data_IF_527336745499
#
_entry.id   IF_527336745499
#
_cell.length_a   1.000
_cell.length_b   1.000
_cell.length_c   1.000
_cell.angle_alpha   90.00
_cell.angle_beta   90.00
_cell.angle_gamma   90.00
#
_symmetry.space_group_name_H-M   'P 1'
#
loop_
_entity.id
_entity.type
_entity.pdbx_description
1 polymer ?
#
# COMPACT_ATOMS: atom_id res chain seq x y z
N UNK A 1 1.13 -3.24 26.80
CA UNK A 1 -0.12 -2.92 27.34
C UNK A 1 -1.15 -4.38 27.30
N UNK A 2 -1.07 -4.76 27.97
CA UNK A 2 -1.92 -5.95 28.04
C UNK A 2 -3.54 -5.87 27.64
N UNK A 3 -4.15 -6.42 26.81
CA UNK A 3 -5.28 -6.56 26.32
C UNK A 3 -6.89 -7.22 27.48
N UNK A 4 -6.95 -5.61 28.16
CA UNK A 4 -8.15 -5.73 28.56
C UNK A 4 -8.87 -5.32 27.52
N UNK A 5 -9.65 -6.67 27.08
CA UNK A 5 -10.64 -6.67 26.16
C UNK A 5 -11.99 -5.68 27.03
N UNK A 6 -11.84 -4.89 26.48
CA UNK A 6 -12.95 -4.06 27.18
C UNK A 6 -14.11 -4.24 27.46
N UNK A 7 -14.73 -4.56 28.47
CA UNK A 7 -15.61 -5.27 28.86
C UNK A 7 -17.46 -4.98 28.63
N UNK A 8 -17.58 -3.36 28.11
CA UNK A 8 -18.56 -3.26 27.02
C UNK A 8 -18.26 -3.87 25.78
N UNK A 9 -17.44 -4.08 25.22
CA UNK A 9 -17.15 -4.87 23.75
C UNK A 9 -17.89 -6.38 24.02
N UNK A 10 -17.18 -7.06 25.65
CA UNK A 10 -17.92 -8.64 25.45
C UNK A 10 -18.98 -8.04 26.11
N UNK A 11 -19.84 -7.36 26.13
CA UNK A 11 -21.48 -7.07 26.43
C UNK A 11 -21.92 -6.83 24.96
N UNK A 12 -21.44 -6.16 24.09
CA UNK A 12 -21.85 -5.92 22.95
C UNK A 12 -22.06 -7.82 22.63
N UNK A 13 -20.82 -8.12 22.32
CA UNK A 13 -20.70 -9.81 21.67
C UNK A 13 -22.08 -10.80 22.23
N UNK A 14 -21.82 -10.65 23.52
CA UNK A 14 -22.75 -11.60 24.30
C UNK A 14 -24.26 -10.96 24.31
N UNK A 15 -24.44 -10.05 24.19
CA UNK A 15 -25.33 -9.51 23.63
C UNK A 15 -26.34 -9.47 21.60
N UNK A 16 -24.88 -9.90 20.95
CA UNK A 16 -25.51 -10.30 19.57
C UNK A 16 -25.84 -11.30 19.17
N UNK A 17 -25.83 -12.40 20.22
CA UNK A 17 -25.76 -13.91 19.82
C UNK A 17 -27.58 -14.15 20.55
N UNK A 18 -28.30 -13.09 21.12
CA UNK A 18 -29.75 -13.26 21.87
C UNK A 18 -30.60 -11.98 21.54
N UNK A 19 -31.65 -12.50 21.34
CA UNK A 19 -33.18 -11.64 21.00
C UNK A 19 -32.90 -11.14 22.54
N UNK A 20 -33.33 -11.25 23.59
CA UNK A 20 -33.37 -10.57 24.72
C UNK A 20 -32.72 -11.36 25.84
N UNK A 21 -32.03 -10.69 27.11
CA UNK A 21 -31.31 -10.86 28.34
C UNK A 21 -31.78 -10.23 29.11
N UNK A 22 -30.97 -10.19 30.55
CA UNK A 22 -31.09 -9.74 31.97
C UNK A 22 -29.74 -9.31 32.17
N UNK A 23 -29.54 -8.13 32.56
CA UNK A 23 -28.57 -7.36 33.34
C UNK A 23 -27.38 -8.68 33.92
N UNK A 24 -28.59 -9.24 35.32
CA UNK A 24 -28.06 -10.63 35.43
C UNK A 24 -27.06 -11.32 35.08
N UNK A 25 -27.90 -11.87 33.89
CA UNK A 25 -27.67 -13.08 32.96
C UNK A 25 -26.15 -12.55 32.41
N UNK A 26 -26.31 -11.49 31.81
CA UNK A 26 -24.87 -10.84 31.24
C UNK A 26 -23.94 -10.61 31.90
N UNK A 27 -24.22 -9.74 33.18
CA UNK A 27 -23.49 -10.00 34.37
C UNK A 27 -22.27 -11.27 34.84
N UNK A 28 -23.24 -12.50 35.13
CA UNK A 28 -22.89 -13.93 34.99
C UNK A 28 -22.16 -14.28 34.45
N UNK A 29 -22.27 -14.30 32.96
CA UNK A 29 -21.74 -14.43 31.78
C UNK A 29 -20.22 -13.94 31.35
N UNK A 30 -20.42 -12.79 31.59
CA UNK A 30 -18.70 -12.17 31.58
C UNK A 30 -18.16 -11.78 32.57
N UNK A 31 -18.65 -11.99 33.90
CA UNK A 31 -17.66 -12.43 35.21
C UNK A 31 -17.81 -10.45 35.75
N UNK A 32 -18.69 -9.49 35.36
CA UNK A 32 -18.13 -8.18 36.14
C UNK A 32 -18.65 -8.24 37.23
N UNK A 33 -17.94 -7.13 37.84
CA UNK A 33 -17.60 -6.53 38.91
C UNK A 33 -18.97 -5.97 39.79
N UNK A 34 -19.35 -5.83 40.75
CA UNK A 34 -20.67 -4.90 41.50
C UNK A 34 -20.71 -3.64 40.66
N UNK A 35 -19.31 -2.90 41.07
CA UNK A 35 -19.06 -1.79 40.02
C UNK A 35 -19.46 -1.79 38.83
N UNK A 36 -18.13 -2.46 38.10
CA UNK A 36 -18.96 -2.63 36.51
C UNK A 36 -20.37 -2.50 36.48
N UNK A 37 -21.19 -3.53 36.80
CA UNK A 37 -22.60 -3.73 36.65
C UNK A 37 -23.26 -2.54 37.12
N UNK A 38 -22.87 -1.76 37.97
CA UNK A 38 -23.82 -0.21 38.30
C UNK A 38 -23.41 0.64 36.86
N UNK A 39 -22.45 0.80 36.49
CA UNK A 39 -21.65 1.52 35.34
C UNK A 39 -22.60 1.07 34.30
N UNK A 40 -22.62 -0.18 33.74
CA UNK A 40 -23.32 -0.79 32.75
C UNK A 40 -25.02 -0.28 33.13
N UNK A 41 -25.40 -0.67 34.02
CA UNK A 41 -26.95 -0.12 34.44
C UNK A 41 -27.23 1.51 33.97
N UNK A 42 -26.24 2.03 34.64
CA UNK A 42 -26.07 3.63 34.70
C UNK A 42 -26.39 3.73 32.99
N UNK A 43 -25.67 3.17 32.13
CA UNK A 43 -25.32 3.69 30.47
C UNK A 43 -26.44 2.90 30.06
N UNK A 44 -27.19 1.89 30.45
CA UNK A 44 -28.57 1.12 29.98
C UNK A 44 -29.78 2.10 30.01
N UNK A 45 -29.73 2.68 31.50
CA UNK A 45 -30.73 3.95 31.96
C UNK A 45 -30.73 5.21 30.89
N UNK A 46 -29.38 5.45 30.99
CA UNK A 46 -29.22 6.60 29.72
C UNK A 46 -29.81 6.27 28.54
N UNK A 47 -30.19 5.18 28.28
CA UNK A 47 -30.28 4.84 26.89
C UNK A 47 -29.16 4.82 25.63
N UNK A 48 -28.41 4.38 26.23
CA UNK A 48 -26.94 4.44 25.46
C UNK A 48 -26.85 3.71 25.26
N UNK A 49 -26.86 1.89 26.11
CA UNK A 49 -26.87 1.12 25.19
C UNK A 49 -27.70 0.24 26.01
N UNK A 50 -28.16 -0.91 24.76
CA UNK A 50 -29.11 -1.98 25.39
C UNK A 50 -30.78 -1.46 25.44
N UNK A 51 -31.87 -1.45 24.59
CA UNK A 51 -32.52 -1.29 24.27
C UNK A 51 -33.78 -1.68 25.78
N UNK A 52 -34.51 -0.76 26.57
CA UNK A 52 -35.37 -1.51 28.02
C UNK A 52 -36.21 -0.68 27.22
N UNK A 53 -37.74 -0.91 28.07
CA UNK A 53 -39.13 -0.67 28.13
C UNK A 53 -39.26 -0.27 29.53
N UNK A 54 -38.71 -0.54 30.58
CA UNK A 54 -38.95 0.46 31.96
C UNK A 54 -38.79 1.50 32.15
N UNK A 55 -39.43 2.46 32.22
CA UNK A 55 -39.85 3.58 32.84
C UNK A 55 -38.68 4.39 33.94
N UNK A 56 -38.21 3.49 35.09
CA UNK A 56 -36.92 3.80 35.97
C UNK A 56 -36.32 2.64 35.99
N UNK A 57 -35.15 2.31 34.72
CA UNK A 57 -34.33 1.18 35.03
C UNK A 57 -33.36 1.19 36.01
N UNK A 58 -32.83 2.21 36.58
CA UNK A 58 -31.93 2.51 37.60
C UNK A 58 -32.02 1.88 39.09
N UNK A 59 -33.70 2.10 39.18
CA UNK A 59 -34.08 1.50 40.65
C UNK A 59 -34.73 0.56 40.94
N UNK A 60 -34.59 -0.48 39.42
CA UNK A 60 -35.70 -1.39 39.06
C UNK A 60 -34.77 -2.22 39.00
N UNK A 61 -33.34 -2.48 38.22
CA UNK A 61 -32.16 -3.50 37.82
C UNK A 61 -31.65 -4.88 39.00
N UNK A 62 -32.19 -4.16 39.93
CA UNK A 62 -31.90 -5.45 41.22
C UNK A 62 -33.24 -6.12 41.99
N UNK A 63 -34.50 -5.33 41.76
CA UNK A 63 -35.94 -5.81 42.13
C UNK A 63 -36.48 -6.52 41.38
N UNK A 64 -36.44 -6.46 39.84
CA UNK A 64 -36.82 -6.86 39.31
C UNK A 64 -36.34 -6.99 37.53
N UNK A 65 -36.53 -8.44 37.15
CA UNK A 65 -36.01 -9.13 35.69
C UNK A 65 -36.26 -8.13 35.17
N UNK A 66 -35.89 -7.10 34.14
CA UNK A 66 -35.85 -6.17 33.12
C UNK A 66 -35.01 -6.54 31.86
N UNK A 67 -35.91 -7.46 31.20
CA UNK A 67 -35.89 -7.51 29.68
C UNK A 67 -34.66 -6.25 29.07
N UNK A 68 -33.52 -7.06 28.14
CA UNK A 68 -32.83 -5.99 27.57
C UNK A 68 -32.53 -6.61 25.97
N UNK A 69 -32.51 -5.94 25.37
CA UNK A 69 -32.85 -5.77 23.98
C UNK A 69 -31.76 -5.01 23.22
N UNK A 70 -30.82 -6.06 22.13
CA UNK A 70 -29.36 -5.39 21.45
C UNK A 70 -30.20 -4.90 20.28
N UNK A 71 -29.77 -3.23 20.25
CA UNK A 71 -30.23 -1.98 19.59
C UNK A 71 -29.50 -2.37 18.07
N UNK A 72 -30.08 -2.01 17.22
CA UNK A 72 -29.22 -1.91 15.70
C UNK A 72 -27.73 -0.60 15.92
N UNK A 73 -28.19 0.69 16.87
CA UNK A 73 -26.88 1.31 17.50
C UNK A 73 -25.84 0.42 18.31
N UNK A 74 -26.26 -0.55 18.93
CA UNK A 74 -25.06 -1.46 19.32
C UNK A 74 -24.39 -2.34 18.58
N UNK A 75 -25.41 -2.66 17.87
CA UNK A 75 -24.47 -3.43 16.26
C UNK A 75 -23.62 -2.47 15.17
N UNK A 76 -23.72 -1.06 15.53
CA UNK A 76 -22.73 -0.19 14.47
C UNK A 76 -21.72 -0.33 15.25
N UNK A 77 -21.63 0.02 17.05
CA UNK A 77 -20.83 0.28 17.68
C UNK A 77 -19.61 -0.89 18.16
N UNK A 78 -20.43 -2.14 17.68
CA UNK A 78 -19.68 -3.61 17.41
C UNK A 78 -18.53 -3.01 16.53
N UNK A 79 -19.23 -2.85 15.44
CA UNK A 79 -19.02 -3.25 13.72
C UNK A 79 -17.72 -2.08 13.71
N UNK A 80 -17.81 -1.27 14.15
CA UNK A 80 -16.73 0.34 14.59
C UNK A 80 -15.91 -0.35 15.23
N UNK A 81 -15.67 -0.95 16.35
CA UNK A 81 -14.82 -1.42 17.36
C UNK A 81 -13.81 -2.78 16.16
N UNK A 82 -14.63 -3.42 15.82
CA UNK A 82 -13.93 -4.36 14.84
C UNK A 82 -14.01 -3.17 13.45
N UNK A 83 -14.03 -2.95 13.13
CA UNK A 83 -13.14 -2.12 12.16
C UNK A 83 -12.40 -1.23 12.35
N UNK A 84 -12.42 -0.67 13.74
CA UNK A 84 -11.12 0.07 14.09
C UNK A 84 -10.23 -1.22 14.31
N UNK A 85 -10.02 -1.96 15.30
CA UNK A 85 -9.33 -2.88 15.13
C UNK A 85 -8.45 -3.72 13.77
N UNK A 86 -9.44 -4.27 13.22
CA UNK A 86 -8.97 -4.61 11.32
C UNK A 86 -8.05 -3.54 10.94
N UNK A 87 -8.34 -2.30 10.97
CA UNK A 87 -7.80 -0.83 10.30
C UNK A 87 -6.56 -0.76 11.64
N UNK A 88 -6.12 -0.86 12.65
CA UNK A 88 -4.82 -1.07 13.39
C UNK A 88 -3.77 -1.94 12.92
N UNK A 89 -4.62 -3.43 12.82
CA UNK A 89 -3.71 -4.45 12.65
C UNK A 89 -3.38 -4.48 11.33
N UNK A 90 -4.18 -3.71 10.22
CA UNK A 90 -3.56 -3.66 8.83
C UNK A 90 -2.63 -2.46 8.51
N UNK A 91 -2.64 -1.19 9.76
CA UNK A 91 -1.71 -0.52 9.47
C UNK A 91 -0.39 -0.82 10.11
N UNK A 92 -0.16 -1.74 11.55
CA UNK A 92 0.80 -2.36 11.77
C UNK A 92 1.72 -3.44 10.74
N UNK A 93 0.71 -4.00 10.28
CA UNK A 93 1.31 -4.69 8.99
C UNK A 93 1.90 -3.85 7.94
N UNK A 94 1.29 -2.76 7.18
CA UNK A 94 1.56 -1.73 6.19
C UNK A 94 3.33 -0.98 7.03
N UNK A 95 3.17 -0.45 8.13
CA UNK A 95 4.32 0.06 8.72
C UNK A 95 5.28 -0.97 8.80
N UNK A 96 4.91 -2.59 8.72
CA UNK A 96 6.16 -3.37 8.79
C UNK A 96 6.62 -3.60 7.60
N UNK A 97 5.87 -3.55 6.64
CA UNK A 97 6.34 -3.59 5.32
C UNK A 97 7.44 -2.63 4.50
N UNK A 98 6.88 -1.45 5.19
CA UNK A 98 7.26 -0.11 4.93
C UNK A 98 8.83 -0.11 5.16
N UNK A 99 8.91 -0.61 6.87
CA UNK A 99 10.25 -1.07 7.71
C UNK A 99 11.39 -1.75 6.69
N UNK A 100 10.73 -3.07 5.99
CA UNK A 100 11.47 -3.55 5.33
C UNK A 100 11.64 -2.94 4.29
N UNK A 101 10.38 -2.24 3.35
CA UNK A 101 11.66 -1.94 1.96
C UNK A 101 12.31 -0.60 2.13
N UNK A 102 12.01 0.35 2.99
CA UNK A 102 13.61 1.11 3.85
C UNK A 102 14.94 0.41 3.63
N UNK A 103 14.66 -0.95 4.68
CA UNK A 103 15.86 -1.79 4.93
C UNK A 103 16.35 -1.90 3.43
N UNK A 104 15.92 -2.35 2.71
CA UNK A 104 16.51 -2.98 0.84
C UNK A 104 16.89 -2.10 0.72
N UNK A 105 16.28 -0.56 0.29
CA UNK A 105 16.18 0.35 -0.51
C UNK A 105 18.19 1.27 0.40
N UNK A 106 18.32 0.85 1.64
CA UNK A 106 19.50 1.42 1.81
C UNK A 106 20.59 0.48 1.32
N UNK A 107 19.98 -0.87 1.80
CA UNK A 107 21.23 -1.51 1.05
C UNK A 107 21.60 -1.42 -0.11
N UNK A 108 20.22 -1.57 -1.31
CA UNK A 108 20.39 -1.52 -2.37
C UNK A 108 21.13 0.14 -3.21
N UNK A 109 21.19 1.45 -2.08
CA UNK A 109 21.99 2.16 -1.98
C UNK A 109 23.25 2.35 -2.09
N UNK A 110 23.69 1.42 -1.29
CA UNK A 110 24.80 1.32 -0.79
C UNK A 110 25.54 0.60 -1.66
N UNK A 111 25.16 -0.75 -2.24
CA UNK A 111 25.82 -1.35 -3.33
C UNK A 111 25.89 -0.45 -4.76
N UNK A 112 24.79 0.08 -4.47
CA UNK A 112 25.04 0.89 -6.02
C UNK A 112 25.95 2.08 -6.24
N UNK A 113 25.93 2.48 -4.53
CA UNK A 113 26.82 4.02 -4.85
C UNK A 113 28.73 2.92 -4.29
N UNK A 114 28.62 1.83 -4.08
CA UNK A 114 30.25 1.05 -4.35
C UNK A 114 30.55 0.90 -5.34
N UNK A 115 29.51 0.24 -6.42
CA UNK A 115 29.76 -0.52 -7.53
C UNK A 115 30.15 1.09 -8.53
N UNK A 116 29.51 1.70 -8.38
CA UNK A 116 29.65 3.16 -9.22
C UNK A 116 30.90 3.76 -8.84
N UNK A 117 31.48 3.42 -7.50
CA UNK A 117 32.78 4.03 -7.21
C UNK A 117 33.96 3.31 -7.90
N UNK A 118 33.97 2.01 -7.53
CA UNK A 118 34.40 0.51 -8.50
C UNK A 118 34.65 0.88 -9.87
N UNK A 119 33.06 1.14 -10.55
CA UNK A 119 33.93 1.58 -11.98
C UNK A 119 34.12 2.71 -12.45
N UNK A 120 34.07 3.78 -11.61
CA UNK A 120 34.72 5.24 -11.71
C UNK A 120 36.12 5.19 -11.90
N UNK A 121 36.77 4.16 -10.66
CA UNK A 121 38.19 4.29 -10.54
C UNK A 121 39.05 2.82 -11.19
N UNK A 122 38.06 2.10 -11.53
CA UNK A 122 38.58 0.65 -12.87
C UNK A 122 38.81 1.66 -13.81
N UNK A 123 40.11 1.45 -14.48
CA UNK A 123 40.71 1.42 -15.71
C UNK A 123 39.90 1.23 -16.54
N UNK A 124 39.01 1.73 -17.65
CA UNK A 124 38.13 1.43 -18.38
C UNK A 124 39.48 0.29 -19.67
N UNK A 125 39.26 -1.00 -19.38
CA UNK A 125 40.05 -1.98 -19.76
C UNK A 125 39.48 -2.11 -21.40
N UNK A 126 39.51 -1.13 -21.92
CA UNK A 126 39.09 -1.39 -23.49
C UNK A 126 39.67 -2.43 -23.81
N UNK A 127 39.21 -3.35 -24.64
CA UNK A 127 40.01 -4.66 -25.13
C UNK A 127 40.76 -3.82 -26.16
N UNK A 128 42.39 -3.96 -26.63
CA UNK A 128 42.81 -3.45 -27.49
C UNK A 128 42.12 -3.58 -28.87
N UNK A 129 42.07 -5.29 -28.93
CA UNK A 129 41.35 -6.01 -29.89
C UNK A 129 39.99 -4.93 -30.71
N UNK A 130 39.07 -4.67 -29.45
CA UNK A 130 37.84 -3.63 -29.53
C UNK A 130 37.70 -2.36 -29.92
N UNK A 131 39.41 -1.79 -30.15
CA UNK A 131 39.76 -0.20 -30.32
C UNK A 131 40.23 -0.40 -31.88
N UNK A 132 41.31 -1.69 -32.17
CA UNK A 132 41.44 -1.87 -33.48
C UNK A 132 40.35 -2.00 -33.81
N UNK A 133 39.14 -2.82 -34.22
CA UNK A 133 38.17 -3.29 -35.17
C UNK A 133 37.52 -2.12 -35.19
N UNK A 134 37.17 -0.83 -34.16
CA UNK A 134 36.44 0.18 -34.30
C UNK A 134 37.19 0.75 -35.12
N UNK A 135 38.27 1.33 -35.31
CA UNK A 135 39.48 2.42 -36.19
C UNK A 135 39.43 1.72 -37.35
N UNK A 136 39.34 0.14 -37.77
CA UNK A 136 39.50 -0.50 -38.87
C UNK A 136 37.85 -0.50 -39.89
N UNK A 137 36.83 -0.36 -38.87
CA UNK A 137 35.53 -0.29 -39.69
C UNK A 137 35.23 1.45 -39.91
N UNK A 138 36.03 2.66 -38.98
CA UNK A 138 35.53 4.07 -39.07
C UNK A 138 36.28 4.05 -40.18
N UNK A 139 37.58 3.85 -40.60
CA UNK A 139 38.80 3.69 -41.96
C UNK A 139 37.76 3.07 -42.92
N UNK A 140 37.32 1.96 -42.97
CA UNK A 140 36.45 1.69 -43.93
C UNK A 140 35.49 2.49 -44.12
N UNK A 141 34.55 2.81 -43.41
CA UNK A 141 33.36 3.50 -43.57
C UNK A 141 33.85 5.29 -44.05
N UNK A 142 34.74 5.62 -43.70
CA UNK A 142 35.37 7.00 -44.72
C UNK A 142 35.70 6.98 -45.89
N UNK A 143 36.60 5.41 -46.01
CA UNK A 143 36.89 5.09 -47.41
C UNK A 143 35.49 4.56 -48.64
N UNK A 144 34.47 4.45 -47.90
CA UNK A 144 33.64 4.24 -48.59
C UNK A 144 32.48 5.38 -48.87
N UNK A 145 32.46 6.57 -47.85
CA UNK A 145 31.88 7.60 -48.18
C UNK A 145 32.81 8.45 -49.07
N UNK A 146 34.15 8.15 -49.07
CA UNK A 146 34.49 8.94 -49.93
C UNK A 146 34.12 8.58 -51.68
N UNK A 147 34.77 7.29 -51.76
CA UNK A 147 33.86 6.48 -52.98
C UNK A 147 32.44 7.29 -53.23
N UNK A 148 31.35 7.23 -52.41
CA UNK A 148 30.09 7.12 -52.97
C UNK A 148 30.13 8.92 -53.47
N UNK A 149 31.03 10.01 -52.91
CA UNK A 149 31.14 11.37 -53.15
C UNK A 149 31.54 11.04 -54.28
N UNK A 150 32.78 10.69 -54.81
CA UNK A 150 33.49 10.57 -56.01
C UNK A 150 32.65 10.00 -57.14
N UNK A 151 31.48 8.97 -57.03
CA UNK A 151 30.81 8.60 -57.49
C UNK A 151 29.45 9.08 -57.87
N UNK A 152 28.44 10.21 -56.56
CA UNK A 152 28.27 10.70 -56.89
C UNK A 152 28.51 12.38 -58.10
N UNK A 153 29.46 12.55 -57.52
CA UNK A 153 30.37 13.51 -58.69
C UNK A 153 30.41 13.04 -60.02
N UNK A 154 30.98 11.86 -60.62
CA UNK A 154 31.04 11.58 -61.79
C UNK A 154 29.40 11.27 -62.31
N UNK A 155 28.81 10.93 -61.43
CA UNK A 155 26.93 10.78 -61.86
C UNK A 155 26.51 12.33 -62.83
N UNK A 156 26.84 13.00 -61.27
CA UNK A 156 26.66 14.64 -61.89
C UNK A 156 27.03 15.00 -63.06
N UNK A 157 28.19 14.68 -63.21
CA UNK A 157 28.89 14.91 -64.36
C UNK A 157 28.21 14.94 -65.68
N UNK A 158 28.52 12.86 -65.88
CA UNK A 158 27.63 12.44 -66.43
C UNK A 158 25.98 12.98 -67.05
N UNK A 159 25.38 13.09 -66.18
CA UNK A 159 24.18 14.24 -65.83
C UNK A 159 24.21 15.61 -66.76
N UNK A 160 25.25 16.17 -66.52
CA UNK A 160 25.75 17.80 -67.37
C UNK A 160 25.89 17.07 -68.46
N UNK A 161 26.48 16.05 -68.73
CA UNK A 161 26.78 15.82 -70.36
C UNK A 161 25.91 15.27 -71.54
N UNK A 162 25.00 14.65 -70.44
CA UNK A 162 23.91 14.04 -71.18
C UNK A 162 22.74 15.29 -71.60
N UNK A 163 22.44 16.05 -70.43
CA UNK A 163 21.70 17.17 -70.57
C UNK A 163 22.28 18.30 -71.86
N UNK A 164 23.49 18.63 -71.95
CA UNK A 164 24.30 19.86 -72.64
C UNK A 164 24.13 18.82 -74.47
N UNK A 165 24.09 16.97 -74.42
CA UNK A 165 24.21 16.32 -75.80
C UNK A 165 22.50 16.30 -76.03
N UNK A 166 21.51 16.33 -75.11
CA UNK A 166 20.08 16.21 -74.95
C UNK A 166 19.33 17.59 -75.53
N UNK A 167 20.38 18.70 -75.60
CA UNK A 167 19.82 19.99 -76.61
C UNK A 167 20.16 19.48 -77.86
N UNK A 168 19.39 19.28 -78.65
CA UNK A 168 19.18 19.41 -80.54
C UNK A 168 17.89 21.06 -80.94
N UNK A 169 18.20 21.41 -81.32
CA UNK A 169 17.41 22.37 -82.24
C UNK A 169 16.28 23.40 -81.29
N UNK A 170 16.40 24.73 -81.24
CA UNK A 170 16.15 26.08 -82.08
C UNK A 170 16.94 26.48 -82.38
#
# INVERSE_FOLDING_TARGET
>A
MSAEKDHYIRALEYAESRSSFTLEALTTAIGLTPEQKAQLALQIHQGQIFNQKAPDYINNYETQAIDLHFSVEDKFRLLNYVALQEARSSSRSATWFAGLALVVSIISFIISSCLSYMQLNSPINIPAELVEKIDVLLKGQAEKNKAISELSYSLLLQREVKEKNASPAR
#
